data_IF_068683811869
#
_entry.id   IF_068683811869
#
_cell.length_a   1.000
_cell.length_b   1.000
_cell.length_c   1.000
_cell.angle_alpha   90.00
_cell.angle_beta   90.00
_cell.angle_gamma   90.00
#
_symmetry.space_group_name_H-M   'P 1'
#
loop_
_entity.id
_entity.type
_entity.pdbx_description
1 polymer ?
#
# COMPACT_ATOMS: atom_id res chain seq x y z
N UNK A 1 74.32 -7.21 -19.28
CA UNK A 1 75.19 -7.54 -17.73
C UNK A 1 74.66 -6.72 -16.84
N UNK A 2 74.49 -7.92 -15.93
CA UNK A 2 75.26 -7.96 -14.87
C UNK A 2 75.25 -7.15 -13.96
N UNK A 3 73.82 -7.53 -13.05
CA UNK A 3 74.06 -8.72 -11.79
C UNK A 3 74.95 -7.96 -10.34
N UNK A 4 73.90 -8.30 -9.06
CA UNK A 4 73.71 -8.63 -8.10
C UNK A 4 73.47 -7.07 -7.40
N UNK A 5 72.74 -7.12 -5.84
CA UNK A 5 72.77 -8.29 -4.93
C UNK A 5 71.96 -8.44 -3.81
N UNK A 6 71.85 -9.54 -3.04
CA UNK A 6 71.00 -9.84 -2.00
C UNK A 6 71.63 -9.15 -1.06
N UNK A 7 70.78 -9.16 0.23
CA UNK A 7 70.88 -9.61 1.60
C UNK A 7 69.77 -9.88 2.37
N UNK A 8 69.71 -10.55 2.92
CA UNK A 8 68.63 -10.90 3.61
C UNK A 8 68.80 -10.71 5.05
N UNK A 9 67.80 -10.76 6.30
CA UNK A 9 67.41 -10.35 7.27
C UNK A 9 66.35 -10.64 7.58
N UNK A 10 65.87 -11.91 8.54
CA UNK A 10 65.10 -12.65 9.13
C UNK A 10 65.06 -12.35 10.22
N UNK A 11 63.81 -12.07 11.35
CA UNK A 11 62.91 -11.42 11.99
C UNK A 11 62.00 -12.45 12.73
N UNK A 12 61.99 -13.67 13.14
CA UNK A 12 61.02 -14.19 12.88
C UNK A 12 59.69 -14.38 14.24
N UNK A 13 58.31 -14.78 14.20
CA UNK A 13 57.96 -15.61 14.72
C UNK A 13 57.01 -15.00 16.45
N UNK A 14 55.74 -14.78 15.67
CA UNK A 14 54.51 -15.37 17.14
C UNK A 14 53.52 -15.30 16.09
N UNK A 15 53.32 -16.75 15.84
CA UNK A 15 51.92 -16.93 15.39
C UNK A 15 50.68 -17.11 16.72
N UNK A 16 50.14 -16.56 16.75
CA UNK A 16 48.79 -16.10 18.29
C UNK A 16 47.76 -16.47 16.85
N UNK A 17 47.60 -18.17 17.55
CA UNK A 17 46.52 -19.28 16.91
C UNK A 17 45.39 -18.45 17.53
N UNK A 18 44.22 -17.48 16.47
CA UNK A 18 43.22 -17.51 16.44
C UNK A 18 42.28 -18.23 15.60
N UNK A 19 41.88 -19.41 16.03
CA UNK A 19 40.62 -20.02 15.37
C UNK A 19 39.48 -19.61 14.99
N UNK A 20 38.95 -18.58 14.29
CA UNK A 20 37.90 -18.06 14.12
C UNK A 20 36.96 -19.38 13.72
N UNK A 21 36.14 -20.26 14.65
CA UNK A 21 34.59 -21.22 14.66
C UNK A 21 33.71 -20.54 13.32
N UNK A 22 33.41 -21.49 12.82
CA UNK A 22 32.34 -21.21 12.64
C UNK A 22 31.11 -20.56 13.46
N UNK A 23 30.64 -19.45 13.23
CA UNK A 23 29.32 -18.77 14.11
C UNK A 23 28.21 -19.12 13.03
N UNK A 24 28.06 -19.91 13.29
CA UNK A 24 26.21 -21.01 12.51
C UNK A 24 25.53 -20.35 13.66
N UNK A 25 24.90 -19.24 13.43
CA UNK A 25 23.53 -18.93 14.36
C UNK A 25 22.38 -19.49 13.88
N UNK A 26 22.21 -20.86 14.38
CA UNK A 26 21.26 -21.77 14.22
C UNK A 26 20.30 -21.34 14.87
N UNK A 27 18.73 -20.58 14.14
CA UNK A 27 17.75 -20.21 15.66
C UNK A 27 17.56 -21.29 16.33
N UNK A 28 17.27 -21.27 17.77
CA UNK A 28 17.26 -22.55 18.70
C UNK A 28 15.48 -22.95 18.42
N UNK A 29 15.34 -24.22 17.99
CA UNK A 29 14.22 -24.20 17.95
C UNK A 29 13.14 -24.14 19.58
N UNK A 30 12.60 -23.99 19.40
CA UNK A 30 11.68 -23.35 20.70
C UNK A 30 11.00 -25.17 20.79
N UNK A 31 10.89 -25.94 21.77
CA UNK A 31 10.03 -26.87 22.47
C UNK A 31 8.50 -26.89 21.91
N UNK A 32 7.91 -27.64 20.70
CA UNK A 32 7.17 -27.57 20.54
C UNK A 32 6.20 -28.12 21.50
N UNK A 33 5.81 -27.61 22.30
CA UNK A 33 4.46 -28.20 23.17
C UNK A 33 3.22 -28.84 22.53
N UNK A 34 3.41 -30.56 22.19
CA UNK A 34 2.33 -30.99 21.89
C UNK A 34 0.97 -30.61 22.73
N UNK A 35 0.31 -29.79 21.69
CA UNK A 35 -1.16 -29.40 22.15
C UNK A 35 -1.67 -30.47 22.08
N UNK A 36 -2.13 -31.40 23.17
CA UNK A 36 -2.90 -32.58 23.22
C UNK A 36 -4.19 -31.54 22.94
N UNK A 37 -6.00 -32.46 22.63
CA UNK A 37 -6.66 -31.63 22.34
C UNK A 37 -7.11 -31.07 23.62
N UNK A 38 -7.61 -30.25 24.17
CA UNK A 38 -7.80 -30.13 25.88
C UNK A 38 -9.80 -30.42 25.65
N UNK A 39 -10.28 -31.27 26.37
CA UNK A 39 -11.81 -31.74 26.05
C UNK A 39 -12.75 -30.31 26.46
N UNK A 40 -13.59 -30.33 26.14
CA UNK A 40 -14.38 -28.82 26.19
C UNK A 40 -14.23 -28.37 27.54
N UNK A 41 -14.04 -27.12 27.76
CA UNK A 41 -14.19 -27.06 29.56
C UNK A 41 -15.91 -26.71 29.99
N UNK A 42 -16.18 -27.48 30.82
CA UNK A 42 -17.97 -27.47 31.33
C UNK A 42 -18.15 -25.97 31.71
N UNK A 43 -19.47 -25.87 31.04
CA UNK A 43 -20.16 -24.32 31.11
C UNK A 43 -20.28 -24.11 32.40
N UNK A 44 -19.70 -22.63 32.36
CA UNK A 44 -19.36 -21.85 33.22
C UNK A 44 -18.22 -21.04 34.28
N UNK A 45 -16.85 -21.74 33.16
CA UNK A 45 -15.58 -21.32 33.51
C UNK A 45 -15.56 -19.33 33.23
N UNK A 46 -14.67 -18.68 34.34
CA UNK A 46 -14.76 -17.46 33.85
C UNK A 46 -13.64 -17.47 32.56
N UNK A 47 -13.35 -16.92 31.80
CA UNK A 47 -12.35 -16.42 30.95
C UNK A 47 -11.37 -16.24 31.32
N UNK A 48 -9.73 -16.74 31.17
CA UNK A 48 -8.53 -16.48 31.62
C UNK A 48 -8.43 -15.03 30.58
N UNK A 49 -8.26 -13.75 32.31
CA UNK A 49 -7.88 -13.00 31.98
C UNK A 49 -6.33 -12.86 31.04
N UNK A 50 -6.25 -12.11 29.86
CA UNK A 50 -5.16 -12.56 28.97
C UNK A 50 -5.60 -13.09 27.48
N UNK A 51 -6.74 -13.68 27.40
CA UNK A 51 -7.39 -13.87 25.85
C UNK A 51 -7.03 -12.85 25.20
N UNK A 52 -6.02 -12.26 24.03
CA UNK A 52 -5.79 -11.65 22.93
C UNK A 52 -7.83 -11.52 22.08
N UNK A 53 -7.88 -10.83 22.03
CA UNK A 53 -9.33 -10.42 21.25
C UNK A 53 -9.56 -11.13 20.43
N UNK A 54 -10.61 -11.68 19.62
CA UNK A 54 -10.33 -12.54 18.30
C UNK A 54 -9.80 -11.95 17.52
N UNK A 55 -9.18 -12.09 16.34
CA UNK A 55 -8.74 -11.50 15.25
C UNK A 55 -9.89 -10.91 14.89
N UNK A 56 -9.78 -9.71 14.40
CA UNK A 56 -10.65 -8.92 13.84
C UNK A 56 -11.67 -9.79 12.34
N UNK A 57 -12.75 -10.56 12.29
CA UNK A 57 -13.10 -11.20 11.34
C UNK A 57 -13.25 -10.42 10.07
N UNK A 58 -12.83 -9.07 10.30
CA UNK A 58 -13.43 -8.39 9.03
C UNK A 58 -14.18 -7.32 8.86
N UNK A 59 -15.39 -8.13 9.53
CA UNK A 59 -17.09 -8.36 9.33
C UNK A 59 -17.43 -6.59 9.26
N UNK A 60 -18.30 -6.35 7.97
CA UNK A 60 -18.74 -5.33 7.40
C UNK A 60 -20.04 -5.09 7.12
N UNK A 61 -20.92 -3.84 8.23
CA UNK A 61 -22.16 -4.24 7.60
C UNK A 61 -22.47 -3.82 6.41
N UNK A 62 -23.39 -3.87 5.53
CA UNK A 62 -23.89 -4.05 4.60
C UNK A 62 -24.99 -2.87 4.29
N UNK A 63 -24.85 -1.57 3.63
CA UNK A 63 -25.84 -1.17 3.48
C UNK A 63 -27.17 -1.41 2.35
N UNK A 64 -28.47 -0.72 3.20
CA UNK A 64 -29.41 -1.51 2.26
C UNK A 64 -29.21 -2.15 0.83
N UNK A 65 -29.90 -2.60 0.04
CA UNK A 65 -30.17 -2.50 -1.39
C UNK A 65 -30.41 -1.30 -1.82
N UNK A 66 -30.36 -1.01 -2.97
CA UNK A 66 -30.56 0.22 -4.00
C UNK A 66 -31.09 -0.60 -4.74
N UNK A 67 -32.31 0.43 -5.08
CA UNK A 67 -33.41 -0.14 -6.19
C UNK A 67 -34.13 1.10 -6.63
N UNK A 68 -34.24 0.95 -8.38
CA UNK A 68 -34.36 1.84 -9.53
C UNK A 68 -35.34 1.62 -10.35
N UNK A 69 -35.83 1.99 -10.95
CA UNK A 69 -36.91 2.08 -11.80
C UNK A 69 -36.35 2.79 -13.17
N UNK A 70 -36.31 1.96 -14.49
CA UNK A 70 -35.72 2.47 -15.80
C UNK A 70 -37.02 3.07 -16.53
N UNK A 71 -36.69 3.85 -17.51
CA UNK A 71 -37.59 4.56 -18.00
C UNK A 71 -38.60 3.25 -19.28
N UNK A 72 -38.25 2.58 -18.90
CA UNK A 72 -38.97 1.20 -19.94
C UNK A 72 -39.79 0.26 -18.97
N UNK A 73 -39.32 0.90 -17.96
CA UNK A 73 -40.68 -0.17 -17.07
C UNK A 73 -40.16 -1.18 -16.29
N UNK A 74 -38.71 -1.80 -16.43
CA UNK A 74 -37.75 -2.55 -15.46
C UNK A 74 -37.53 -1.64 -14.36
N UNK A 75 -37.18 -2.91 -13.57
CA UNK A 75 -36.81 -2.18 -11.86
C UNK A 75 -35.33 -2.98 -11.73
N UNK A 76 -35.00 -2.33 -11.98
CA UNK A 76 -33.27 -3.42 -11.07
C UNK A 76 -33.01 -2.68 -9.53
N UNK A 77 -32.10 -3.90 -8.86
CA UNK A 77 -32.18 -4.18 -7.52
C UNK A 77 -30.86 -4.61 -7.03
N UNK A 78 -29.69 -4.02 -6.51
CA UNK A 78 -28.56 -4.15 -6.13
C UNK A 78 -27.84 -4.32 -4.37
N UNK A 79 -27.57 -5.10 -4.06
CA UNK A 79 -27.00 -5.04 -2.93
C UNK A 79 -26.21 -5.97 -2.58
N UNK A 80 -25.42 -5.97 -1.25
CA UNK A 80 -24.51 -7.28 -1.28
C UNK A 80 -24.83 -7.53 0.73
N UNK A 81 -24.18 -8.61 0.54
CA UNK A 81 -24.40 -9.19 2.38
C UNK A 81 -23.07 -9.76 2.31
N UNK A 82 -22.58 -10.43 3.43
CA UNK A 82 -21.54 -11.39 4.10
C UNK A 82 -20.31 -10.29 3.80
N UNK A 83 -20.15 -9.08 4.01
CA UNK A 83 -19.19 -8.38 3.78
C UNK A 83 -17.75 -8.77 4.74
N UNK A 84 -16.78 -8.44 4.26
CA UNK A 84 -15.58 -8.55 5.13
C UNK A 84 -14.20 -7.72 4.38
N UNK A 85 -13.76 -6.64 5.64
CA UNK A 85 -12.79 -5.78 5.06
C UNK A 85 -11.89 -5.93 6.49
N UNK A 86 -10.66 -6.50 6.36
CA UNK A 86 -9.40 -6.73 7.37
C UNK A 86 -8.29 -6.77 7.02
N UNK A 87 -7.72 -5.58 7.27
CA UNK A 87 -6.29 -4.90 7.13
C UNK A 87 -4.95 -6.48 7.08
N UNK A 88 -3.98 -6.50 6.28
CA UNK A 88 -2.96 -7.36 6.64
C UNK A 88 -1.90 -6.14 6.37
N UNK A 89 -0.58 -6.96 7.01
CA UNK A 89 0.42 -6.41 7.36
C UNK A 89 1.18 -6.45 5.11
N UNK A 90 1.40 -5.23 4.82
CA UNK A 90 1.33 -4.83 3.46
C UNK A 90 2.57 -5.92 2.84
N UNK A 91 2.80 -6.66 2.13
CA UNK A 91 3.72 -7.11 1.52
C UNK A 91 5.25 -6.32 1.05
N UNK A 92 4.78 -5.49 0.88
CA UNK A 92 6.21 -3.89 0.40
C UNK A 92 6.91 -3.95 1.34
N UNK A 93 6.21 -4.26 3.00
CA UNK A 93 6.43 -3.82 4.24
C UNK A 93 6.78 -1.95 4.62
N UNK A 94 6.35 -1.76 3.68
CA UNK A 94 6.58 0.18 3.55
C UNK A 94 5.61 0.35 4.47
N UNK A 95 5.73 1.51 5.26
CA UNK A 95 4.58 2.24 6.29
C UNK A 95 3.55 2.90 5.71
N UNK A 96 4.20 3.32 4.16
CA UNK A 96 2.93 4.48 3.60
C UNK A 96 2.09 2.95 2.76
N UNK A 97 2.63 1.87 3.09
CA UNK A 97 1.06 1.08 1.88
C UNK A 97 0.50 0.68 2.69
N UNK A 98 -0.95 -0.03 2.32
CA UNK A 98 -2.50 -0.46 3.09
C UNK A 98 -2.42 -1.91 2.06
N UNK A 99 -2.70 -2.89 2.53
CA UNK A 99 -2.89 -4.48 2.14
C UNK A 99 -4.81 -4.46 3.37
N UNK A 100 -5.52 -4.70 2.15
CA UNK A 100 -6.57 -6.10 2.67
C UNK A 100 -7.15 -6.80 2.41
N UNK A 101 -7.28 -7.78 2.90
CA UNK A 101 -7.99 -8.76 2.31
C UNK A 101 -9.53 -8.62 2.80
N UNK A 102 -10.26 -8.67 1.59
CA UNK A 102 -11.55 -8.61 1.22
C UNK A 102 -12.74 -9.99 1.02
N UNK A 103 -13.62 -9.43 1.22
CA UNK A 103 -14.92 -10.60 0.97
C UNK A 103 -16.34 -10.14 1.01
N UNK A 104 -17.01 -10.52 -0.10
CA UNK A 104 -18.65 -10.24 0.13
C UNK A 104 -19.49 -11.11 -1.01
N UNK A 105 -20.57 -11.44 -0.72
CA UNK A 105 -21.90 -11.60 -1.91
C UNK A 105 -22.29 -10.27 -2.47
N UNK A 106 -22.39 -10.03 -3.29
CA UNK A 106 -23.20 -9.37 -4.38
C UNK A 106 -24.00 -9.43 -5.42
N UNK A 107 -25.26 -9.35 -5.29
CA UNK A 107 -26.56 -9.76 -5.99
C UNK A 107 -26.92 -8.56 -6.52
N UNK A 108 -27.51 -8.83 -7.63
CA UNK A 108 -28.70 -8.12 -8.63
C UNK A 108 -29.50 -8.95 -8.81
N UNK A 109 -30.81 -7.82 -9.05
CA UNK A 109 -32.44 -8.44 -9.18
C UNK A 109 -32.80 -7.49 -10.11
N UNK A 110 -33.30 -8.06 -11.40
CA UNK A 110 -34.15 -7.48 -12.22
C UNK A 110 -35.71 -7.90 -12.39
N UNK A 111 -36.07 -6.83 -12.24
CA UNK A 111 -37.91 -7.45 -12.82
C UNK A 111 -38.38 -6.61 -13.27
N UNK A 112 -39.06 -6.60 -14.69
CA UNK A 112 -39.77 -6.00 -16.09
C UNK A 112 -41.40 -7.06 -16.37
N UNK A 113 -41.37 -5.91 -17.79
CA UNK A 113 -42.23 -6.73 -18.66
C UNK A 113 -42.36 -8.28 -18.71
N UNK A 114 -42.79 -8.88 -18.29
CA UNK A 114 -42.39 -10.14 -19.02
C UNK A 114 -43.00 -10.50 -20.91
N UNK A 115 -41.94 -10.31 -21.33
CA UNK A 115 -41.55 -10.16 -23.58
C UNK A 115 -41.14 -11.26 -23.41
N UNK A 116 -40.59 -12.74 -22.52
CA UNK A 116 -40.44 -13.80 -22.55
C UNK A 116 -38.75 -13.60 -22.95
N UNK A 117 -38.09 -12.61 -22.85
CA UNK A 117 -36.46 -12.30 -22.94
C UNK A 117 -35.88 -12.11 -21.67
N UNK A 118 -35.04 -13.11 -21.35
CA UNK A 118 -34.02 -13.24 -20.11
C UNK A 118 -33.26 -11.94 -20.25
N UNK A 119 -33.06 -11.00 -19.28
CA UNK A 119 -32.07 -9.26 -19.21
C UNK A 119 -31.01 -10.24 -19.10
N UNK A 120 -30.15 -8.84 -19.75
CA UNK A 120 -28.67 -9.33 -20.00
C UNK A 120 -27.92 -7.83 -19.57
N UNK A 121 -26.54 -8.20 -19.29
CA UNK A 121 -25.91 -6.78 -19.03
C UNK A 121 -24.89 -7.09 -18.26
N UNK A 122 -23.94 -6.25 -17.00
CA UNK A 122 -22.70 -6.52 -16.51
C UNK A 122 -23.00 -6.32 -14.96
N UNK A 123 -22.11 -6.97 -14.29
CA UNK A 123 -22.38 -6.85 -12.73
C UNK A 123 -20.94 -6.91 -12.60
N UNK A 124 -20.51 -5.37 -12.03
CA UNK A 124 -19.69 -4.76 -11.93
C UNK A 124 -19.23 -4.91 -10.08
N UNK A 125 -18.12 -5.75 -9.83
CA UNK A 125 -17.90 -5.42 -8.57
C UNK A 125 -16.17 -4.90 -7.96
N UNK A 126 -16.39 -3.91 -6.70
CA UNK A 126 -14.84 -3.54 -6.47
C UNK A 126 -14.86 -2.75 -5.57
N UNK A 127 -13.57 -2.56 -4.89
CA UNK A 127 -13.85 -1.53 -3.51
C UNK A 127 -13.01 -0.08 -4.14
N UNK A 128 -12.78 0.38 -3.66
CA UNK A 128 -12.90 2.46 -3.16
C UNK A 128 -12.03 2.41 -2.06
N UNK A 129 -10.72 2.76 -2.26
CA UNK A 129 -9.43 2.97 -0.89
C UNK A 129 -9.28 4.50 -0.98
N UNK A 130 -9.73 5.31 -0.56
CA UNK A 130 -9.37 6.61 0.46
C UNK A 130 -8.09 6.45 0.94
N UNK A 131 -6.96 7.58 1.04
CA UNK A 131 -6.10 7.68 1.33
C UNK A 131 -6.07 9.34 2.10
N UNK A 132 -5.77 9.87 3.06
CA UNK A 132 -6.03 10.89 3.78
C UNK A 132 -4.83 12.10 3.20
N UNK A 133 -3.76 11.08 2.57
CA UNK A 133 -2.53 11.91 2.17
C UNK A 133 -1.65 10.73 1.60
N UNK A 134 -2.16 11.30 -0.33
CA UNK A 134 -1.01 10.62 -1.15
C UNK A 134 0.45 11.28 -1.55
N UNK A 135 1.35 10.20 -1.01
CA UNK A 135 2.50 10.27 -1.45
C UNK A 135 3.20 9.03 -2.20
N UNK A 136 2.28 8.89 -3.39
CA UNK A 136 2.62 7.61 -4.58
C UNK A 136 3.00 8.62 -5.67
N UNK A 137 2.74 10.00 -5.78
CA UNK A 137 3.10 10.78 -6.69
C UNK A 137 3.24 11.91 -6.44
N UNK A 138 3.70 12.17 -5.28
CA UNK A 138 4.42 13.40 -4.35
C UNK A 138 6.01 12.92 -4.19
N UNK A 139 6.91 13.95 -4.23
CA UNK A 139 8.54 13.88 -4.20
C UNK A 139 8.48 13.61 -2.33
N UNK A 140 7.40 12.79 -1.85
CA UNK A 140 7.19 13.44 -0.36
C UNK A 140 7.86 14.24 0.24
N UNK A 141 9.10 13.56 0.92
CA UNK A 141 10.03 14.34 2.05
C UNK A 141 11.23 14.68 1.15
N UNK A 142 11.41 15.45 0.60
CA UNK A 142 12.83 15.84 -0.01
C UNK A 142 14.50 16.22 0.57
N UNK A 143 14.68 15.47 0.85
CA UNK A 143 16.34 16.18 1.40
C UNK A 143 17.41 16.45 0.38
N UNK A 144 17.51 17.53 0.51
CA UNK A 144 18.82 18.35 -0.69
C UNK A 144 19.85 18.69 -0.18
N UNK A 145 21.33 18.26 -0.17
CA UNK A 145 22.27 19.05 0.56
C UNK A 145 23.33 19.11 -0.77
N UNK A 146 23.39 20.51 -0.59
CA UNK A 146 25.10 20.72 -1.30
C UNK A 146 26.05 21.52 -0.72
N UNK A 147 27.38 20.38 -0.83
CA UNK A 147 28.36 20.99 0.20
C UNK A 147 29.68 21.75 -1.69
N UNK A 148 30.38 22.06 -1.25
CA UNK A 148 31.16 23.00 -2.93
C UNK A 148 32.32 23.71 -2.33
N UNK A 149 33.51 23.65 -3.27
CA UNK A 149 34.11 24.80 -2.77
C UNK A 149 34.15 25.63 -4.26
N UNK A 150 34.14 26.87 -4.18
CA UNK A 150 34.22 27.93 -5.16
C UNK A 150 35.67 28.82 -5.29
N UNK A 151 36.55 28.09 -6.40
CA UNK A 151 37.50 29.12 -6.53
C UNK A 151 37.06 30.74 -7.05
N UNK A 152 37.45 31.72 -6.34
CA UNK A 152 37.11 32.79 -6.43
C UNK A 152 38.40 33.53 -7.08
N UNK A 153 38.33 34.47 -8.24
CA UNK A 153 39.63 35.33 -8.20
C UNK A 153 38.84 37.14 -7.76
N UNK A 154 39.63 37.58 -6.09
CA UNK A 154 39.53 38.62 -6.04
C UNK A 154 40.37 39.38 -6.77
N UNK A 155 39.89 41.09 -7.25
CA UNK A 155 40.60 41.76 -8.09
C UNK A 155 40.88 42.69 -6.85
N UNK A 156 42.08 43.14 -6.68
CA UNK A 156 42.90 43.90 -5.23
C UNK A 156 43.39 45.63 -6.39
N UNK A 157 43.15 46.00 -6.28
CA UNK A 157 43.25 47.69 -6.05
C UNK A 157 41.75 48.71 -7.22
N UNK A 158 40.87 48.19 -6.87
CA UNK A 158 39.81 49.23 -7.58
C UNK A 158 39.61 50.55 -6.40
N UNK A 159 40.58 50.70 -5.35
CA UNK A 159 40.61 51.89 -4.38
C UNK A 159 41.18 53.49 -5.46
N UNK A 160 40.37 54.17 -5.69
CA UNK A 160 41.09 55.05 -6.33
C UNK A 160 42.08 55.89 -6.03
N UNK A 161 43.46 55.61 -5.28
CA UNK A 161 44.04 56.31 -4.48
C UNK A 161 45.36 55.42 -4.81
N UNK A 162 45.70 54.62 -5.60
CA UNK A 162 46.70 54.75 -5.71
C UNK A 162 47.30 53.98 -6.78
N UNK A 163 48.78 53.81 -7.02
CA UNK A 163 49.39 53.17 -9.09
C UNK A 163 49.09 51.07 -9.17
N UNK A 164 48.36 51.50 -9.80
CA UNK A 164 47.00 50.22 -10.30
C UNK A 164 47.99 49.35 -10.78
N UNK A 165 48.53 48.65 -9.46
CA UNK A 165 49.00 47.23 -9.56
C UNK A 165 47.84 46.24 -9.26
N UNK A 166 47.29 45.77 -10.94
CA UNK A 166 46.12 45.01 -11.05
C UNK A 166 46.39 43.31 -10.30
N UNK A 167 46.10 43.15 -9.09
CA UNK A 167 46.36 42.00 -8.55
C UNK A 167 44.91 41.07 -8.17
N UNK A 168 45.38 40.26 -8.62
CA UNK A 168 44.66 38.57 -9.00
C UNK A 168 44.54 38.07 -7.57
N UNK A 169 43.78 38.02 -6.71
CA UNK A 169 44.05 36.95 -5.41
C UNK A 169 42.91 35.79 -5.16
N UNK A 170 44.01 34.70 -5.44
CA UNK A 170 42.85 33.69 -5.39
C UNK A 170 42.65 33.24 -4.09
N UNK A 171 41.03 33.32 -4.19
CA UNK A 171 40.11 32.95 -3.03
C UNK A 171 39.69 31.21 -2.77
N UNK A 172 39.51 30.92 -1.64
CA UNK A 172 38.68 29.46 -1.76
C UNK A 172 37.62 29.49 -1.10
N UNK A 173 36.41 29.95 -1.32
CA UNK A 173 35.21 29.62 -0.42
C UNK A 173 34.52 28.39 -0.76
N UNK A 174 34.06 28.00 0.47
CA UNK A 174 32.83 26.77 0.64
C UNK A 174 31.81 27.32 0.70
N UNK A 175 30.97 26.64 0.31
CA UNK A 175 29.37 26.61 -0.04
C UNK A 175 29.10 25.26 0.95
N UNK A 176 27.99 25.60 1.63
CA UNK A 176 27.51 24.53 1.99
C UNK A 176 25.80 24.84 2.81
N UNK A 177 25.17 24.33 1.76
CA UNK A 177 23.63 24.46 1.92
C UNK A 177 22.79 23.22 1.94
N UNK A 178 21.82 23.27 2.74
CA UNK A 178 20.73 22.07 2.52
C UNK A 178 18.91 22.44 2.60
N UNK A 179 18.06 21.79 1.93
CA UNK A 179 17.06 22.23 1.63
C UNK A 179 16.06 20.75 2.41
N UNK A 180 14.95 21.06 2.94
CA UNK A 180 14.06 19.89 3.28
C UNK A 180 12.55 20.35 2.13
N UNK A 181 12.30 19.69 1.64
CA UNK A 181 10.86 20.19 0.73
C UNK A 181 9.99 19.32 1.01
N UNK A 182 8.53 19.26 1.31
CA UNK A 182 7.92 18.67 1.16
C UNK A 182 6.44 18.43 0.33
N UNK A 183 6.31 17.80 -0.23
CA UNK A 183 5.07 17.45 -1.47
C UNK A 183 4.10 16.88 -0.95
N UNK A 184 3.81 17.29 -0.21
CA UNK A 184 2.03 16.51 -0.42
C UNK A 184 1.11 16.53 -1.00
N UNK A 185 0.13 15.81 -1.28
CA UNK A 185 -0.81 15.83 -2.14
C UNK A 185 -1.61 15.46 -1.30
N UNK A 186 -3.09 16.09 -1.20
CA UNK A 186 -4.38 15.66 -0.89
C UNK A 186 -4.50 14.63 -1.44
N UNK A 187 -5.25 13.76 -0.57
CA UNK A 187 -5.77 12.27 -0.38
C UNK A 187 -6.53 12.42 -1.96
N UNK A 188 -6.36 10.85 -2.74
CA UNK A 188 -6.97 10.42 -3.56
C UNK A 188 -7.79 9.03 -3.26
N UNK A 189 -8.91 8.75 -3.54
CA UNK A 189 -9.63 7.51 -3.96
C UNK A 189 -9.21 6.52 -4.78
N UNK A 190 -8.75 5.41 -4.92
CA UNK A 190 -8.05 4.38 -5.82
C UNK A 190 -9.13 3.37 -5.86
N UNK A 191 -9.40 3.35 -7.01
CA UNK A 191 -10.79 2.01 -7.59
C UNK A 191 -10.02 1.06 -7.57
N UNK A 192 -10.62 0.13 -7.19
CA UNK A 192 -9.54 -1.40 -7.00
C UNK A 192 -10.56 -2.57 -7.88
N UNK A 193 -10.96 -2.60 -9.65
CA UNK A 193 -11.99 -3.24 -9.87
C UNK A 193 -11.39 -4.91 -9.78
N UNK A 194 -12.51 -5.56 -9.04
CA UNK A 194 -12.36 -6.76 -8.76
C UNK A 194 -12.68 -7.72 -9.57
N UNK A 195 -14.31 -7.51 -10.45
CA UNK A 195 -14.67 -8.37 -11.47
C UNK A 195 -15.89 -7.68 -12.31
N UNK A 196 -16.03 -8.02 -13.50
CA UNK A 196 -16.68 -7.60 -14.58
C UNK A 196 -17.71 -8.52 -14.77
N UNK A 197 -18.48 -8.97 -14.60
CA UNK A 197 -19.11 -10.22 -14.50
C UNK A 197 -20.48 -10.52 -16.21
N UNK A 198 -20.31 -10.10 -17.15
CA UNK A 198 -21.60 -10.20 -18.41
C UNK A 198 -22.31 -10.99 -17.82
N UNK A 199 -23.86 -11.01 -17.65
CA UNK A 199 -24.84 -12.14 -17.14
C UNK A 199 -26.10 -12.34 -18.36
N UNK A 200 -26.58 -13.62 -18.07
CA UNK A 200 -28.55 -13.67 -19.08
C UNK A 200 -28.64 -14.05 -17.53
N UNK A 201 -30.00 -13.26 -17.60
CA UNK A 201 -31.00 -13.90 -16.15
C UNK A 201 -31.37 -12.94 -15.47
N UNK A 202 -32.30 -12.76 -14.70
CA UNK A 202 -32.64 -11.93 -13.99
C UNK A 202 -32.04 -11.62 -12.15
N UNK A 203 -30.91 -12.68 -11.84
CA UNK A 203 -30.74 -12.73 -10.28
C UNK A 203 -29.38 -12.94 -10.79
N UNK A 204 -28.27 -11.80 -11.04
CA UNK A 204 -26.91 -12.20 -11.35
C UNK A 204 -26.25 -12.02 -9.90
N UNK A 205 -25.40 -12.64 -9.81
CA UNK A 205 -24.19 -12.69 -8.42
C UNK A 205 -23.03 -12.73 -8.50
N UNK A 206 -22.51 -12.31 -7.46
CA UNK A 206 -20.35 -12.35 -7.81
C UNK A 206 -20.44 -12.95 -5.88
N UNK A 207 -19.69 -13.57 -6.14
CA UNK A 207 -18.88 -13.79 -4.62
C UNK A 207 -17.26 -13.57 -4.59
N UNK A 208 -16.88 -12.74 -3.68
CA UNK A 208 -15.53 -12.20 -3.77
C UNK A 208 -15.18 -12.89 -2.31
N UNK A 209 -14.18 -13.76 -2.43
CA UNK A 209 -13.80 -14.15 -1.11
C UNK A 209 -11.92 -14.09 -0.75
N UNK A 210 -11.10 -13.52 0.06
CA UNK A 210 -9.89 -13.61 0.21
C UNK A 210 -9.17 -13.08 -0.80
N UNK A 211 -10.04 -11.92 -1.42
CA UNK A 211 -9.33 -11.11 -2.44
C UNK A 211 -8.40 -9.60 -1.86
N UNK A 212 -7.20 -9.60 -2.21
CA UNK A 212 -5.89 -8.65 -1.32
C UNK A 212 -5.83 -7.36 -2.46
N UNK A 213 -6.67 -6.54 -1.86
CA UNK A 213 -6.74 -5.10 -2.57
C UNK A 213 -5.10 -4.63 -2.02
N UNK A 214 -4.72 -3.21 -2.25
CA UNK A 214 -3.95 -2.61 -1.84
C UNK A 214 -3.31 -1.48 -2.32
N UNK A 215 -2.77 0.07 -2.00
CA UNK A 215 -2.40 0.39 -2.12
C UNK A 215 -1.22 1.41 -1.59
N UNK A 216 -0.48 1.73 -2.74
CA UNK A 216 1.27 2.66 -2.06
C UNK A 216 0.84 4.13 -1.87
N UNK A 217 1.77 4.31 -1.27
CA UNK A 217 2.12 6.14 -0.79
C UNK A 217 0.60 6.47 0.20
N UNK A 218 -0.24 5.78 0.55
CA UNK A 218 -1.24 5.82 1.88
C UNK A 218 -0.54 6.24 3.05
N UNK A 219 0.12 7.77 3.51
CA UNK A 219 0.38 8.30 4.73
C UNK A 219 -1.04 8.39 5.91
N UNK A 220 -0.76 7.54 6.79
CA UNK A 220 -2.10 7.81 8.09
C UNK A 220 -3.29 7.17 7.57
N UNK A 221 -4.70 7.49 8.17
CA UNK A 221 -5.54 6.55 8.37
C UNK A 221 -5.81 6.39 6.96
N UNK A 222 -6.72 5.46 6.55
CA UNK A 222 -6.88 4.70 5.47
C UNK A 222 -8.77 4.48 4.95
N UNK A 223 -9.10 4.54 4.63
CA UNK A 223 -11.01 4.68 4.41
C UNK A 223 -11.28 3.60 3.02
N UNK A 224 -11.98 2.17 3.39
CA UNK A 224 -12.10 1.42 2.26
C UNK A 224 -13.86 1.04 2.18
N UNK A 225 -14.20 0.94 1.07
CA UNK A 225 -15.94 0.86 0.96
C UNK A 225 -15.67 -0.20 -0.24
N UNK A 226 -16.48 -0.63 -0.63
CA UNK A 226 -16.98 -2.03 -1.71
C UNK A 226 -18.16 -1.37 -2.60
N UNK A 227 -18.22 -1.26 -3.72
CA UNK A 227 -19.08 -0.89 -4.74
C UNK A 227 -19.72 -1.65 -5.90
N UNK A 228 -20.79 -1.53 -6.16
CA UNK A 228 -20.95 -2.22 -7.06
C UNK A 228 -22.06 -1.71 -8.46
N UNK A 229 -21.61 -1.97 -9.81
CA UNK A 229 -22.61 -1.32 -10.33
C UNK A 229 -23.18 -2.71 -11.29
N UNK A 230 -24.64 -2.33 -11.03
CA UNK A 230 -25.66 -3.41 -11.92
C UNK A 230 -25.57 -2.62 -13.17
N UNK A 231 -25.51 -3.26 -14.53
CA UNK A 231 -26.17 -2.65 -15.51
C UNK A 231 -27.07 -3.71 -16.57
N UNK A 232 -27.84 -3.24 -16.34
CA UNK A 232 -29.02 -4.00 -17.74
C UNK A 232 -29.03 -3.32 -19.44
N UNK A 233 -28.06 -4.19 -19.87
CA UNK A 233 -28.28 -3.89 -21.71
C UNK A 233 -29.03 -4.58 -22.39
N UNK A 234 -29.66 -3.46 -23.11
CA UNK A 234 -30.51 -3.71 -24.46
C UNK A 234 -30.00 -3.45 -25.77
N UNK A 235 -30.23 -3.77 -27.53
CA UNK A 235 -29.47 -3.38 -28.21
C UNK A 235 -29.73 -1.78 -28.20
N UNK A 236 -30.98 -0.84 -27.63
CA UNK A 236 -30.67 0.52 -27.99
C UNK A 236 -30.53 1.31 -26.67
N UNK A 237 -30.25 0.58 -25.25
CA UNK A 237 -30.55 0.85 -23.79
C UNK A 237 -29.44 0.59 -22.96
N UNK A 238 -29.55 1.35 -21.96
CA UNK A 238 -28.51 1.06 -20.63
C UNK A 238 -29.12 1.53 -19.62
N UNK A 239 -29.42 0.52 -18.78
CA UNK A 239 -29.53 0.95 -17.19
C UNK A 239 -28.65 0.56 -16.24
N UNK A 240 -28.05 1.87 -15.82
CA UNK A 240 -27.20 1.38 -14.66
C UNK A 240 -27.77 2.03 -13.37
N UNK A 241 -27.29 0.99 -11.90
CA UNK A 241 -27.78 1.31 -10.56
C UNK A 241 -26.31 1.29 -10.40
N UNK A 242 -25.73 2.05 -9.31
CA UNK A 242 -24.92 1.89 -8.23
C UNK A 242 -25.09 1.71 -6.98
N UNK A 243 -24.18 1.00 -6.36
CA UNK A 243 -24.18 0.41 -4.90
C UNK A 243 -23.39 0.79 -3.70
N UNK A 244 -23.64 1.23 -2.96
CA UNK A 244 -22.00 1.45 -2.23
C UNK A 244 -22.32 1.12 -1.04
N UNK A 245 -20.99 -0.02 0.11
CA UNK A 245 -21.30 -0.16 1.16
C UNK A 245 -21.29 0.98 2.37
N UNK A 246 -20.76 -0.17 3.82
CA UNK A 246 -20.20 1.22 4.63
C UNK A 246 -19.21 1.62 4.57
N UNK A 247 -18.64 2.63 4.79
CA UNK A 247 -17.06 2.95 4.76
C UNK A 247 -16.52 2.62 6.28
N UNK A 248 -15.30 2.14 6.33
CA UNK A 248 -14.64 1.70 7.33
C UNK A 248 -13.25 2.17 7.42
N UNK A 249 -13.05 2.74 8.37
CA UNK A 249 -11.71 3.37 8.77
C UNK A 249 -10.72 2.57 9.29
N UNK A 250 -9.42 2.12 8.85
CA UNK A 250 -8.50 1.27 9.15
C UNK A 250 -7.30 2.53 9.38
#
# INVERSE_FOLDING_TARGET
MLRRGITVLAVGGLIGALVAGPASAQPAAEPVVDVAPAAPPPDGAPAPEGALPPPDDGAVASTPPVVKEAPDGWRLELGAKDETQAPIPPLTTALSSREYVVGGTYTGKLSGPDDGTAPTGTLEVGYEIGCGIDMSTSNGVSLTGTAGINPSLGILGIDAAGPVELGVLPGLGGNLGGGITVGLKPGLINVVPVTKKEFTGAEPWVMVSDFRVKIDGCVGESFIRSYAFLTRSTEVSEAIVAWYGVTKNI
#
